data_IF_690737770448
#
_entry.id   IF_690737770448
#
_cell.length_a   1.000
_cell.length_b   1.000
_cell.length_c   1.000
_cell.angle_alpha   90.00
_cell.angle_beta   90.00
_cell.angle_gamma   90.00
#
_symmetry.space_group_name_H-M   'P 1'
#
loop_
_entity.id
_entity.type
_entity.pdbx_description
1 polymer ?
#
# COMPACT_ATOMS: atom_id res chain seq x y z
N UNK A 1 11.81 27.27 -14.13
CA UNK A 1 11.09 26.84 -15.23
C UNK A 1 10.86 27.91 -16.25
N UNK A 2 11.08 28.44 -17.39
CA UNK A 2 10.72 29.70 -18.05
C UNK A 2 9.58 29.55 -18.61
N UNK A 3 8.87 30.86 -18.09
CA UNK A 3 7.47 30.58 -18.78
C UNK A 3 6.97 30.03 -19.88
N UNK A 4 7.59 30.18 -20.96
CA UNK A 4 7.47 29.36 -22.56
C UNK A 4 7.14 28.20 -22.31
N UNK A 5 7.34 27.08 -21.10
CA UNK A 5 7.40 25.89 -20.79
C UNK A 5 6.24 25.25 -20.20
N UNK A 6 5.44 26.72 -19.32
CA UNK A 6 3.77 25.92 -18.51
C UNK A 6 3.37 25.40 -18.89
N UNK A 7 2.59 25.19 -20.34
CA UNK A 7 1.84 24.25 -21.04
C UNK A 7 2.68 22.77 -20.54
N UNK A 8 3.69 22.52 -20.27
CA UNK A 8 4.37 21.04 -20.22
C UNK A 8 4.58 20.68 -18.62
N UNK A 9 4.35 21.91 -18.07
CA UNK A 9 4.57 21.87 -16.50
C UNK A 9 3.06 21.09 -16.38
N UNK A 10 1.86 21.83 -16.84
CA UNK A 10 1.02 21.53 -16.65
C UNK A 10 0.44 19.78 -17.11
N UNK A 11 0.51 19.28 -18.06
CA UNK A 11 0.79 18.25 -19.01
C UNK A 11 1.46 16.99 -17.52
N UNK A 12 2.55 17.83 -17.24
CA UNK A 12 3.20 16.65 -16.28
C UNK A 12 2.41 16.88 -14.90
N UNK A 13 1.87 17.67 -14.38
CA UNK A 13 0.76 17.40 -13.29
C UNK A 13 -0.25 16.53 -13.32
N UNK A 14 -0.77 16.80 -14.43
CA UNK A 14 -2.06 16.04 -15.05
C UNK A 14 -1.32 14.47 -15.23
N UNK A 15 -0.48 14.44 -16.13
CA UNK A 15 0.25 12.86 -16.30
C UNK A 15 0.03 12.34 -14.83
N UNK A 16 1.21 13.45 -14.04
CA UNK A 16 1.13 12.55 -12.34
C UNK A 16 0.28 12.25 -11.78
N UNK A 17 -0.97 12.92 -12.23
CA UNK A 17 -1.92 13.10 -11.13
C UNK A 17 -3.06 11.20 -11.48
N UNK A 18 -3.08 11.52 -13.08
CA UNK A 18 -3.44 10.29 -13.78
C UNK A 18 -2.70 8.64 -13.31
N UNK A 19 -1.45 8.85 -13.41
CA UNK A 19 -0.25 7.95 -12.65
C UNK A 19 -0.22 7.57 -11.51
N UNK A 20 -0.99 8.44 -10.56
CA UNK A 20 -1.57 7.95 -9.11
C UNK A 20 -2.70 7.36 -8.74
N UNK A 21 -3.87 7.42 -9.97
CA UNK A 21 -5.03 6.81 -9.37
C UNK A 21 -4.86 5.56 -10.48
N UNK A 22 -4.42 5.61 -11.40
CA UNK A 22 -4.26 4.36 -12.37
C UNK A 22 -3.54 3.58 -12.34
N UNK A 23 -2.12 3.44 -12.07
CA UNK A 23 -1.40 2.41 -11.50
C UNK A 23 -0.57 2.57 -10.11
N UNK A 24 -0.77 3.65 -9.61
CA UNK A 24 -0.17 3.30 -8.17
C UNK A 24 -1.39 3.29 -7.03
N UNK A 25 -2.30 3.55 -7.32
CA UNK A 25 -3.08 3.38 -6.28
C UNK A 25 -3.82 2.81 -6.61
N UNK A 26 -4.19 2.07 -7.81
CA UNK A 26 -5.28 1.15 -8.89
C UNK A 26 -5.60 -0.26 -7.61
N UNK A 27 -6.75 -0.28 -7.64
CA UNK A 27 -7.64 -0.79 -6.52
C UNK A 27 -6.80 -2.54 -6.99
N UNK A 28 -6.28 -3.20 -7.36
CA UNK A 28 -5.90 -4.41 -8.31
C UNK A 28 -4.17 -4.68 -7.34
N UNK A 29 -3.39 -3.04 -7.38
CA UNK A 29 -2.41 -3.44 -7.09
C UNK A 29 -2.42 -3.16 -5.10
N UNK A 30 -3.38 -2.03 -4.76
CA UNK A 30 -3.78 -1.84 -3.15
C UNK A 30 -4.27 -3.64 -2.98
N UNK A 31 -5.05 -4.27 -3.43
CA UNK A 31 -5.22 -5.76 -2.83
C UNK A 31 -3.95 -6.48 -2.83
N UNK A 32 -3.14 -6.61 -3.36
CA UNK A 32 -2.33 -7.42 -3.64
C UNK A 32 -1.31 -6.94 -2.27
N UNK A 33 -0.85 -6.03 -2.51
CA UNK A 33 -0.30 -5.22 -1.33
C UNK A 33 -1.00 -5.53 0.20
N UNK A 34 -1.94 -5.53 0.26
CA UNK A 34 -2.72 -6.33 1.68
C UNK A 34 -2.66 -7.30 1.55
N UNK A 35 -2.77 -8.47 0.79
CA UNK A 35 -2.55 -9.91 0.85
C UNK A 35 -0.93 -9.94 1.81
N UNK A 36 0.30 -9.29 0.69
CA UNK A 36 1.63 -9.41 1.12
C UNK A 36 1.68 -8.89 2.60
N UNK A 37 1.41 -7.57 3.15
CA UNK A 37 0.99 -7.06 4.43
C UNK A 37 0.32 -8.22 5.23
N UNK A 38 -0.47 -8.72 4.76
CA UNK A 38 -1.23 -9.85 6.22
C UNK A 38 -0.59 -10.94 6.06
N UNK A 39 0.13 -11.63 5.07
CA UNK A 39 1.30 -12.85 5.52
C UNK A 39 2.19 -12.17 5.48
N UNK A 40 2.88 -11.17 6.06
CA UNK A 40 4.16 -11.33 6.89
C UNK A 40 4.04 -10.89 8.25
N UNK A 41 2.71 -9.84 8.17
CA UNK A 41 2.11 -9.94 9.81
C UNK A 41 1.64 -11.40 10.83
N UNK A 42 0.88 -12.32 10.05
CA UNK A 42 0.49 -13.28 10.57
C UNK A 42 1.86 -14.46 10.68
N UNK A 43 3.17 -14.17 9.50
CA UNK A 43 4.49 -14.97 9.77
C UNK A 43 5.21 -14.13 10.82
N UNK A 44 5.00 -12.90 11.14
CA UNK A 44 5.62 -12.68 12.31
C UNK A 44 4.78 -12.77 13.38
N UNK A 45 3.49 -13.23 13.72
CA UNK A 45 2.69 -13.29 14.71
C UNK A 45 3.08 -14.84 15.22
N UNK A 46 3.58 -15.83 13.98
CA UNK A 46 3.73 -17.23 14.27
C UNK A 46 4.79 -17.37 14.97
N UNK A 47 6.20 -16.73 13.91
CA UNK A 47 7.38 -16.92 14.60
C UNK A 47 7.41 -16.49 15.83
N UNK A 48 6.48 -15.73 16.72
CA UNK A 48 6.88 -15.16 18.11
C UNK A 48 6.04 -16.06 18.89
N UNK A 49 5.37 -16.41 17.99
CA UNK A 49 4.41 -17.88 19.21
C UNK A 49 5.36 -19.41 19.17
N UNK A 50 6.50 -19.39 18.50
CA UNK A 50 7.82 -20.14 18.28
C UNK A 50 7.37 -21.48 16.84
N UNK A 51 6.13 -21.17 16.11
CA UNK A 51 6.34 -22.04 15.10
C UNK A 51 7.17 -21.76 14.23
N UNK A 52 7.46 -23.07 13.45
CA UNK A 52 8.98 -23.05 12.66
C UNK A 52 8.39 -22.49 11.34
N UNK A 53 8.71 -21.73 10.85
CA UNK A 53 8.56 -20.78 9.18
C UNK A 53 10.15 -21.39 8.69
N UNK A 54 9.57 -21.66 7.27
CA UNK A 54 10.85 -21.42 6.22
C UNK A 54 11.02 -19.57 6.12
N UNK A 55 12.24 -19.46 6.15
CA UNK A 55 12.70 -17.75 5.84
C UNK A 55 14.30 -18.15 5.48
N UNK A 56 14.75 -17.19 4.35
CA UNK A 56 15.92 -16.60 4.53
C UNK A 56 16.64 -16.26 5.55
N UNK A 57 18.09 -16.22 5.83
CA UNK A 57 18.64 -15.87 6.74
C UNK A 57 18.24 -14.25 7.06
N UNK A 58 18.23 -13.26 6.07
CA UNK A 58 18.29 -11.85 6.09
C UNK A 58 16.35 -11.70 6.75
N UNK A 59 15.62 -11.98 6.06
CA UNK A 59 14.09 -12.56 5.90
C UNK A 59 13.50 -12.63 7.39
N UNK A 60 14.66 -13.73 7.96
CA UNK A 60 14.38 -14.56 9.26
C UNK A 60 14.27 -13.06 10.47
N UNK A 61 15.32 -12.55 10.34
CA UNK A 61 15.87 -11.56 11.48
C UNK A 61 14.79 -10.48 11.56
N UNK A 62 14.18 -10.28 10.61
CA UNK A 62 13.48 -9.16 10.88
C UNK A 62 11.59 -9.51 10.71
N UNK A 63 11.30 -10.83 10.30
CA UNK A 63 10.25 -11.51 11.18
C UNK A 63 10.45 -12.03 12.85
N UNK A 64 11.60 -12.55 13.08
CA UNK A 64 11.51 -13.14 14.38
C UNK A 64 11.96 -11.81 15.56
N UNK A 65 12.83 -10.70 14.85
CA UNK A 65 12.67 -9.58 16.02
C UNK A 65 11.79 -8.73 15.45
N UNK A 66 11.27 -7.42 16.76
CA UNK A 66 10.66 -6.20 16.47
C UNK A 66 12.08 -5.57 16.37
N UNK A 67 12.22 -5.70 14.71
CA UNK A 67 13.53 -3.87 14.26
C UNK A 67 12.90 -3.11 14.21
N UNK A 68 13.31 -1.76 14.81
CA UNK A 68 13.42 -0.33 15.53
C UNK A 68 14.08 0.54 14.25
N UNK A 69 14.38 1.76 14.78
CA UNK A 69 14.96 2.85 13.65
C UNK A 69 15.90 2.53 14.17
N UNK A 70 16.44 2.50 15.50
CA UNK A 70 17.87 2.07 16.38
C UNK A 70 18.26 1.01 15.42
N UNK A 71 17.83 -0.34 15.48
CA UNK A 71 18.55 -1.24 15.15
C UNK A 71 19.04 -0.76 13.48
N UNK A 72 18.36 -0.19 12.32
CA UNK A 72 19.36 0.55 11.66
C UNK A 72 20.29 1.39 11.71
N UNK A 73 20.42 2.22 12.57
CA UNK A 73 21.23 3.04 13.09
C UNK A 73 22.70 1.91 13.91
N UNK A 74 21.97 1.45 14.34
CA UNK A 74 23.07 0.47 14.68
C UNK A 74 24.28 -0.29 13.72
N UNK A 75 23.59 -0.64 12.24
CA UNK A 75 23.99 -0.99 10.97
C UNK A 75 24.11 -2.32 11.14
N UNK A 76 23.39 -3.27 11.76
CA UNK A 76 23.25 -4.67 11.16
C UNK A 76 21.64 -5.01 10.63
N UNK A 77 21.24 -4.25 11.17
CA UNK A 77 19.67 -4.28 10.37
C UNK A 77 19.83 -3.57 9.19
N UNK A 78 20.69 -2.46 8.37
CA UNK A 78 20.81 -2.28 7.57
C UNK A 78 21.75 -3.06 6.58
N UNK A 79 22.27 -3.79 7.24
CA UNK A 79 23.63 -5.00 5.96
C UNK A 79 22.33 -6.03 5.56
N UNK A 80 21.31 -6.35 7.15
CA UNK A 80 20.38 -7.20 6.01
C UNK A 80 19.32 -6.76 5.70
N UNK A 81 19.22 -5.58 5.52
CA UNK A 81 18.17 -5.05 4.63
C UNK A 81 18.90 -5.24 3.19
N UNK A 82 19.85 -4.92 3.00
CA UNK A 82 20.40 -5.04 1.85
C UNK A 82 20.86 -5.77 1.14
N UNK A 83 20.89 -6.80 1.67
CA UNK A 83 20.58 -8.24 1.02
C UNK A 83 19.43 -8.80 0.99
N UNK A 84 18.15 -8.26 1.48
CA UNK A 84 17.21 -8.43 1.06
C UNK A 84 16.37 -8.26 -0.51
N UNK A 85 16.06 -9.57 -1.43
CA UNK A 85 15.43 -8.95 -2.35
C UNK A 85 14.06 -9.76 -2.50
N UNK A 86 12.95 -9.79 -3.73
CA UNK A 86 12.25 -10.01 -3.94
C UNK A 86 12.05 -11.66 -3.79
N UNK A 87 13.00 -12.43 -4.20
CA UNK A 87 13.42 -14.05 -4.13
C UNK A 87 13.62 -14.36 -2.47
N UNK A 88 14.22 -13.67 -1.71
CA UNK A 88 13.37 -13.61 -0.44
C UNK A 88 12.78 -14.34 0.38
N UNK A 89 11.80 -13.17 -0.18
CA UNK A 89 9.95 -12.81 -0.05
C UNK A 89 9.24 -14.15 -0.70
N UNK A 90 9.36 -14.18 -2.59
CA UNK A 90 8.80 -15.36 -2.87
C UNK A 90 9.26 -16.30 -2.81
N UNK A 91 10.08 -16.69 -2.21
CA UNK A 91 10.59 -17.71 -1.82
C UNK A 91 10.05 -18.38 -0.15
N UNK A 92 9.89 -17.77 0.41
CA UNK A 92 9.23 -17.92 1.95
C UNK A 92 8.17 -17.97 1.60
N UNK A 93 7.05 -17.12 0.97
CA UNK A 93 5.37 -17.35 0.24
C UNK A 93 5.55 -18.06 -0.42
N UNK A 94 6.02 -19.28 -1.42
CA UNK A 94 5.92 -20.34 -2.26
C UNK A 94 6.02 -21.22 -0.81
N UNK A 95 7.15 -21.53 0.05
CA UNK A 95 7.14 -22.73 1.34
C UNK A 95 5.42 -22.59 2.42
N UNK A 96 5.63 -21.01 2.45
CA UNK A 96 4.28 -20.47 3.17
C UNK A 96 3.11 -21.35 2.92
N UNK A 97 2.82 -21.18 1.36
CA UNK A 97 1.50 -21.84 0.41
C UNK A 97 1.70 -22.95 1.77
N UNK A 98 2.82 -23.96 2.11
CA UNK A 98 2.42 -25.49 2.11
C UNK A 98 2.24 -25.34 4.18
N UNK A 99 2.27 -24.18 4.46
CA UNK A 99 2.37 -24.23 5.40
C UNK A 99 1.12 -24.99 6.52
N UNK A 100 0.80 -25.60 7.66
CA UNK A 100 -0.13 -25.90 8.71
C UNK A 100 -0.91 -25.24 9.05
N UNK A 101 -1.05 -23.62 8.86
CA UNK A 101 -1.36 -22.48 9.64
C UNK A 101 -1.92 -22.33 8.56
N UNK A 102 -3.49 -21.99 8.65
CA UNK A 102 -4.79 -22.18 7.34
C UNK A 102 -4.41 -20.74 7.10
N UNK A 103 -4.37 -19.69 7.54
CA UNK A 103 -3.93 -18.17 7.52
C UNK A 103 -3.24 -17.84 6.77
N UNK A 104 -1.80 -18.64 7.11
CA UNK A 104 -0.54 -17.65 6.31
C UNK A 104 -0.96 -18.86 5.26
N UNK A 105 -1.31 -19.99 4.90
CA UNK A 105 -1.38 -21.09 3.50
C UNK A 105 -2.55 -20.38 2.98
N UNK A 106 -2.96 -19.87 3.44
CA UNK A 106 -4.32 -19.61 2.20
C UNK A 106 -3.71 -17.94 1.87
N UNK A 107 -3.22 -17.43 2.55
CA UNK A 107 -3.16 -16.13 2.24
C UNK A 107 -1.44 -15.74 1.32
N UNK A 108 -1.05 -17.05 1.32
CA UNK A 108 0.43 -17.76 0.38
C UNK A 108 -0.06 -17.77 -0.63
N UNK A 109 -0.97 -18.72 -0.53
CA UNK A 109 -1.82 -19.24 -1.95
C UNK A 109 -2.57 -18.07 -3.04
N UNK A 110 -3.31 -16.88 -1.73
CA UNK A 110 -4.16 -16.17 -2.36
C UNK A 110 -3.03 -15.38 -3.72
N UNK A 111 -2.16 -15.05 -3.21
CA UNK A 111 -1.00 -13.79 -4.07
C UNK A 111 -0.41 -14.82 -4.68
N UNK A 112 0.74 -16.45 -4.49
CA UNK A 112 0.86 -16.92 -6.17
C UNK A 112 -0.05 -17.05 -6.92
N UNK A 113 -1.49 -17.66 -6.44
CA UNK A 113 -2.05 -17.81 -7.42
C UNK A 113 -3.50 -16.47 -7.96
N UNK A 114 -2.75 -15.63 -7.71
CA UNK A 114 -3.09 -14.12 -7.83
C UNK A 114 -4.50 -14.30 -7.69
N UNK A 115 -5.33 -14.96 -6.76
CA UNK A 115 -6.07 -14.78 -6.25
C UNK A 115 -6.78 -13.81 -5.17
N UNK A 116 -6.80 -12.51 -5.42
CA UNK A 116 -6.41 -11.13 -4.59
C UNK A 116 -7.74 -10.87 -4.24
N UNK A 117 -8.12 -10.42 -2.60
CA UNK A 117 -9.34 -9.55 -2.62
C UNK A 117 -9.81 -8.72 -3.59
N UNK A 118 -11.35 -8.85 -3.09
CA UNK A 118 -12.12 -7.95 -3.95
C UNK A 118 -12.07 -6.64 -3.11
N UNK A 119 -11.84 -5.35 -3.46
CA UNK A 119 -11.59 -4.19 -3.64
C UNK A 119 -12.77 -3.03 -3.92
N UNK A 120 -13.28 -2.59 -2.66
CA UNK A 120 -14.06 -1.10 -3.73
C UNK A 120 -14.03 -0.26 -3.11
N UNK A 121 -14.50 0.62 -3.14
CA UNK A 121 -13.69 2.45 -3.50
C UNK A 121 -14.87 3.37 -3.40
N UNK A 122 -14.91 3.90 -2.42
CA UNK A 122 -15.91 5.17 -1.96
C UNK A 122 -15.55 6.09 -1.94
N UNK A 123 -16.20 7.29 -1.94
CA UNK A 123 -15.75 8.53 -1.36
C UNK A 123 -15.75 8.71 0.12
N UNK A 124 -16.70 8.09 0.69
CA UNK A 124 -17.13 8.21 2.47
C UNK A 124 -16.72 6.99 3.09
N UNK A 125 -16.36 7.33 4.24
CA UNK A 125 -16.01 5.93 4.91
C UNK A 125 -16.83 4.55 4.83
N UNK A 126 -16.54 3.52 5.33
CA UNK A 126 -17.65 1.93 4.82
C UNK A 126 -18.39 2.06 6.53
N UNK A 127 -19.54 1.74 6.97
CA UNK A 127 -19.92 1.75 7.93
C UNK A 127 -19.46 0.64 8.64
N UNK A 128 -19.22 0.62 10.26
CA UNK A 128 -18.94 -0.36 10.83
C UNK A 128 -19.67 -1.47 10.50
N UNK A 129 -21.27 -1.40 10.10
CA UNK A 129 -22.39 -2.71 10.25
C UNK A 129 -21.93 -3.14 8.46
N UNK A 130 -21.27 -2.72 7.84
CA UNK A 130 -21.08 -2.78 6.56
C UNK A 130 -19.35 -3.90 6.35
N UNK A 131 -18.63 -3.58 7.67
CA UNK A 131 -17.39 -4.02 7.81
C UNK A 131 -17.39 -5.38 8.45
N UNK A 132 -18.59 -5.38 9.60
CA UNK A 132 -18.68 -5.84 9.94
C UNK A 132 -19.86 -7.81 9.61
N UNK A 133 -20.71 -6.62 8.99
CA UNK A 133 -21.34 -7.81 8.00
C UNK A 133 -20.24 -8.85 7.04
N UNK A 134 -19.69 -8.14 6.57
CA UNK A 134 -18.73 -9.14 5.91
C UNK A 134 -17.39 -10.00 6.42
N UNK A 135 -16.98 -9.04 8.09
CA UNK A 135 -16.54 -9.87 8.59
C UNK A 135 -16.91 -11.33 9.07
N UNK A 136 -18.41 -11.51 9.62
CA UNK A 136 -19.71 -12.35 9.77
C UNK A 136 -19.87 -13.87 8.46
N UNK A 137 -19.56 -13.21 7.47
CA UNK A 137 -19.61 -13.35 6.28
C UNK A 137 -18.42 -14.72 6.16
N UNK A 138 -17.18 -13.70 6.16
CA UNK A 138 -16.07 -14.64 5.78
C UNK A 138 -15.27 -15.50 7.49
N UNK A 139 -16.16 -15.16 8.20
CA UNK A 139 -16.20 -16.16 8.98
C UNK A 139 -16.36 -17.46 9.48
N UNK A 140 -18.20 -17.22 8.87
CA UNK A 140 -18.68 -18.42 8.95
C UNK A 140 -18.18 -18.97 7.34
N UNK A 141 -17.63 -18.89 6.42
CA UNK A 141 -17.40 -19.12 5.15
C UNK A 141 -15.93 -20.24 4.91
N UNK A 142 -14.78 -19.29 5.84
CA UNK A 142 -13.82 -19.88 5.91
C UNK A 142 -13.61 -20.50 7.40
N UNK A 143 -14.80 -20.73 8.09
CA UNK A 143 -14.41 -21.28 8.99
C UNK A 143 -13.27 -20.57 10.18
N UNK A 144 -12.95 -19.00 10.56
CA UNK A 144 -12.78 -18.48 11.11
C UNK A 144 -13.03 -17.69 12.30
N UNK A 145 -12.15 -17.48 13.31
CA UNK A 145 -12.64 -16.81 15.04
C UNK A 145 -12.05 -15.77 14.12
N UNK A 146 -13.20 -14.74 15.31
CA UNK A 146 -12.90 -13.06 15.06
C UNK A 146 -11.62 -12.58 14.82
N UNK A 147 -10.85 -12.98 15.74
CA UNK A 147 -9.51 -12.50 15.90
C UNK A 147 -8.92 -12.95 14.51
N UNK A 148 -8.97 -13.66 13.92
CA UNK A 148 -8.18 -14.24 12.77
C UNK A 148 -9.17 -13.42 11.46
N UNK A 149 -10.58 -13.12 11.47
CA UNK A 149 -10.88 -12.18 9.91
C UNK A 149 -10.35 -11.18 9.65
N UNK A 150 -9.36 -10.73 10.90
CA UNK A 150 -8.58 -9.10 10.56
C UNK A 150 -7.58 -9.72 9.23
N UNK A 151 -7.47 -10.44 9.05
CA UNK A 151 -6.12 -10.70 8.05
C UNK A 151 -6.78 -11.29 6.38
N UNK A 152 -8.76 -11.07 6.68
CA UNK A 152 -9.05 -11.13 5.53
C UNK A 152 -9.84 -9.97 5.20
N UNK A 153 -10.36 -9.33 6.09
CA UNK A 153 -11.52 -8.37 5.54
C UNK A 153 -10.74 -7.27 6.72
N UNK A 154 -10.80 -5.86 6.05
CA UNK A 154 -10.58 -4.57 6.26
C UNK A 154 -10.44 -3.26 5.90
N UNK A 155 -10.62 -2.55 6.25
CA UNK A 155 -11.12 -1.37 5.69
C UNK A 155 -9.64 0.11 5.94
N UNK A 156 -9.52 1.12 4.61
CA UNK A 156 -8.73 1.83 5.21
C UNK A 156 -8.83 3.35 3.85
N UNK A 157 -8.06 4.18 3.99
CA UNK A 157 -7.96 5.56 3.38
C UNK A 157 -7.16 5.45 1.99
N UNK A 158 -7.39 6.12 0.72
CA UNK A 158 -6.38 6.35 -0.38
C UNK A 158 -6.32 7.68 -0.28
N UNK A 159 -5.46 8.59 -0.05
CA UNK A 159 -5.16 10.00 -0.61
C UNK A 159 -3.85 10.02 -1.24
N UNK A 160 -4.48 11.11 -2.21
CA UNK A 160 -3.19 11.65 -3.33
C UNK A 160 -3.62 13.30 -3.82
N UNK A 161 -2.41 13.99 -3.63
CA UNK A 161 -2.36 15.15 -3.66
C UNK A 161 -1.03 15.31 -5.01
N UNK A 162 -2.14 16.12 -6.00
CA UNK A 162 -0.83 15.90 -7.50
C UNK A 162 0.18 16.90 -7.12
N UNK A 163 -0.30 17.74 -6.72
CA UNK A 163 0.84 19.19 -6.03
C UNK A 163 0.35 19.69 -4.54
N UNK A 164 1.70 19.42 -4.00
CA UNK A 164 1.77 20.07 -2.53
C UNK A 164 3.07 21.18 -2.43
N UNK A 165 2.29 22.66 -2.88
CA UNK A 165 3.20 23.79 -3.16
C UNK A 165 3.94 23.88 -1.45
N UNK A 166 3.38 22.75 -0.56
CA UNK A 166 3.96 23.07 1.09
C UNK A 166 5.29 22.27 0.79
N UNK A 167 5.61 21.48 0.52
CA UNK A 167 6.31 19.79 0.05
C UNK A 167 7.46 20.78 -0.79
N UNK A 168 6.48 21.14 -1.85
CA UNK A 168 7.65 22.10 -3.13
C UNK A 168 7.02 22.35 -4.14
N UNK A 169 7.52 23.67 -4.63
CA UNK A 169 7.06 24.77 -5.44
C UNK A 169 7.50 24.57 -6.79
N UNK A 170 6.64 24.57 -7.56
CA UNK A 170 7.05 24.74 -8.98
C UNK A 170 7.08 26.50 -9.32
N UNK A 171 8.18 27.11 -9.47
CA UNK A 171 8.64 28.58 -9.82
C UNK A 171 8.65 28.15 -11.28
N UNK A 172 7.70 29.60 -11.71
CA UNK A 172 7.77 30.08 -12.85
C UNK A 172 8.72 31.52 -13.30
N UNK A 173 9.38 31.75 -13.88
CA UNK A 173 10.12 32.43 -14.29
C UNK A 173 9.82 33.44 -15.90
N UNK A 174 9.09 34.84 -15.36
CA UNK A 174 9.14 35.33 -16.60
C UNK A 174 9.96 36.43 -17.67
N UNK A 175 9.68 37.06 -18.72
CA UNK A 175 11.01 37.69 -18.95
C UNK A 175 10.80 38.52 -18.46
N UNK A 176 10.26 39.34 -17.62
CA UNK A 176 10.82 40.54 -17.10
C UNK A 176 11.51 40.18 -15.87
N UNK A 177 11.81 38.71 -15.10
CA UNK A 177 12.68 38.66 -14.28
C UNK A 177 11.70 38.22 -12.70
N UNK A 178 10.50 37.95 -13.16
CA UNK A 178 9.55 38.12 -11.85
C UNK A 178 8.68 36.56 -12.34
N UNK A 179 8.88 36.02 -11.03
CA UNK A 179 9.05 35.04 -9.87
C UNK A 179 7.85 34.25 -9.55
N UNK A 180 6.82 33.24 -10.31
CA UNK A 180 5.28 33.23 -9.35
C UNK A 180 5.31 31.74 -9.76
N UNK A 181 4.42 31.32 -8.89
CA UNK A 181 3.96 29.81 -7.97
C UNK A 181 3.63 29.24 -9.96
N UNK A 182 3.63 28.22 -10.38
CA UNK A 182 2.63 27.55 -11.41
C UNK A 182 1.36 27.14 -10.72
N UNK A 183 0.58 27.23 -9.73
CA UNK A 183 -0.43 27.54 -9.13
C UNK A 183 -0.98 29.18 -9.61
N UNK A 184 0.10 30.09 -9.85
CA UNK A 184 -0.52 31.20 -9.73
C UNK A 184 -0.58 32.15 -11.22
N UNK A 185 0.78 31.41 -12.04
CA UNK A 185 1.08 31.40 -13.09
C UNK A 185 0.11 31.08 -14.65
N UNK A 186 -0.53 29.53 -14.11
CA UNK A 186 -1.17 29.00 -15.09
C UNK A 186 -2.93 29.59 -14.97
N UNK A 187 -3.14 29.80 -16.63
CA UNK A 187 -5.02 30.35 -16.58
C UNK A 187 -5.66 29.15 -16.52
N UNK A 188 -5.27 27.84 -16.34
CA UNK A 188 -6.17 26.74 -16.04
C UNK A 188 -6.63 26.46 -14.74
N UNK A 189 -7.64 26.58 -14.45
CA UNK A 189 -8.36 26.64 -12.94
C UNK A 189 -8.18 24.73 -12.15
N UNK A 190 -7.37 24.22 -13.15
CA UNK A 190 -7.07 22.69 -12.91
C UNK A 190 -6.08 22.76 -11.79
N UNK A 191 -4.98 23.60 -11.99
CA UNK A 191 -3.83 23.26 -10.54
C UNK A 191 -4.42 23.52 -9.66
N UNK A 192 -4.99 24.96 -8.94
CA UNK A 192 -5.38 24.81 -8.13
C UNK A 192 -6.52 23.46 -7.52
N UNK A 193 -7.13 22.92 -7.99
CA UNK A 193 -7.92 21.89 -7.92
C UNK A 193 -6.95 20.36 -7.67
N UNK A 194 -5.98 20.67 -8.52
CA UNK A 194 -4.87 19.43 -8.28
C UNK A 194 -4.16 19.28 -7.01
N UNK A 195 -4.12 20.66 -6.27
CA UNK A 195 -3.50 20.83 -5.46
C UNK A 195 -4.18 20.43 -3.91
N UNK A 196 -5.72 20.89 -3.84
CA UNK A 196 -6.73 19.24 -2.89
C UNK A 196 -6.25 18.05 -2.93
N UNK A 197 -6.28 17.47 -1.92
CA UNK A 197 -6.25 16.35 -1.78
C UNK A 197 -7.58 15.39 -1.74
N UNK A 198 -7.60 14.24 -2.71
CA UNK A 198 -8.58 13.68 -3.12
C UNK A 198 -8.31 12.27 -2.03
N UNK A 199 -9.49 11.89 -1.27
CA UNK A 199 -9.32 11.29 -0.52
C UNK A 199 -10.52 10.12 -0.61
N UNK A 200 -10.01 8.55 -0.74
CA UNK A 200 -10.88 7.30 -1.17
C UNK A 200 -11.23 6.66 0.11
N UNK A 201 -11.97 5.84 0.06
CA UNK A 201 -11.78 4.82 1.46
C UNK A 201 -12.15 3.48 0.28
N UNK A 202 -11.48 2.46 1.04
CA UNK A 202 -11.26 1.23 0.42
C UNK A 202 -12.11 0.48 1.38
N UNK A 203 -12.40 -1.02 0.89
CA UNK A 203 -12.35 -1.95 2.17
C UNK A 203 -12.40 -3.21 0.82
N UNK A 204 -11.51 -4.31 1.77
CA UNK A 204 -10.89 -5.35 1.27
C UNK A 204 -11.61 -6.97 2.02
N UNK A 205 -12.09 -7.74 0.92
CA UNK A 205 -12.79 -9.14 1.66
C UNK A 205 -12.44 -9.91 0.22
N UNK A 206 -12.36 -11.68 0.81
CA UNK A 206 -12.30 -12.14 -0.04
C UNK A 206 -12.97 -12.32 -1.30
N UNK A 207 -12.78 -12.36 -2.44
CA UNK A 207 -14.01 -12.42 -3.58
C UNK A 207 -14.74 -13.59 -3.77
N UNK A 208 -14.23 -14.81 -3.43
CA UNK A 208 -15.23 -15.63 -3.32
C UNK A 208 -15.95 -16.07 -1.84
N UNK A 209 -16.82 -15.06 -1.67
CA UNK A 209 -17.76 -14.66 -0.51
C UNK A 209 -18.45 -15.28 -1.22
#
# INVERSE_FOLDING_TARGET
VEAKAIYSIEKFLVARRIMYWQVYLHKTAVSAEKVLINILKRAKELAKQGSQLFYTRNLGYFIEQNCSLKDFEQGEALQRFALLDDFDIIASIKEWAHHSDKILSQLSKMLLNRNLYKIEVQKAPFSEQTIQNKKSETAQKLNLTDSETIYFVGSGKLTNRAYNPKAGRINIVFKDGTVKDIAEAADLLSISEMSKEVEKYYLYYPKNL
#
